data_IF_283951110985
#
_entry.id   IF_283951110985
#
_cell.length_a   1.000
_cell.length_b   1.000
_cell.length_c   1.000
_cell.angle_alpha   90.00
_cell.angle_beta   90.00
_cell.angle_gamma   90.00
#
_symmetry.space_group_name_H-M   'P 1'
#
loop_
_entity.id
_entity.type
_entity.pdbx_description
1 polymer ?
#
# COMPACT_ATOMS: atom_id res chain seq x y z
N UNK A 1 -45.35 20.16 21.54
CA UNK A 1 -45.03 19.67 23.11
C UNK A 1 -43.40 19.15 22.71
N UNK A 2 -42.73 20.19 23.81
CA UNK A 2 -40.83 20.23 23.80
C UNK A 2 -40.64 19.07 25.05
N UNK A 3 -40.77 17.80 24.00
CA UNK A 3 -39.65 17.08 25.32
C UNK A 3 -38.48 17.46 25.83
N UNK A 4 -38.46 17.57 26.78
CA UNK A 4 -37.56 18.09 27.94
C UNK A 4 -36.38 16.29 27.86
N UNK A 5 -36.16 15.69 26.77
CA UNK A 5 -35.23 14.81 26.91
C UNK A 5 -33.59 15.07 27.25
N UNK A 6 -33.42 14.80 28.50
CA UNK A 6 -31.59 14.68 28.83
C UNK A 6 -30.71 13.64 27.97
N UNK A 7 -30.33 14.50 27.03
CA UNK A 7 -29.15 14.11 26.63
C UNK A 7 -27.86 13.42 27.44
N UNK A 8 -27.54 12.31 27.37
CA UNK A 8 -26.34 11.68 27.79
C UNK A 8 -25.02 12.62 27.25
N UNK A 9 -23.80 12.70 27.33
CA UNK A 9 -22.88 13.90 26.83
C UNK A 9 -22.09 12.67 25.87
N UNK A 10 -22.50 11.33 25.87
CA UNK A 10 -22.33 10.16 25.00
C UNK A 10 -23.24 10.23 23.46
N UNK A 11 -24.16 10.41 24.22
CA UNK A 11 -25.54 10.80 22.85
C UNK A 11 -25.08 12.01 22.30
N UNK A 12 -25.00 13.16 22.51
CA UNK A 12 -24.16 14.46 22.61
C UNK A 12 -23.38 13.58 21.48
N UNK A 13 -22.39 13.27 21.66
CA UNK A 13 -21.28 13.38 21.05
C UNK A 13 -21.58 12.61 19.65
N UNK A 14 -21.97 11.24 19.82
CA UNK A 14 -22.33 10.49 18.78
C UNK A 14 -23.04 11.43 17.73
N UNK A 15 -24.18 12.65 17.93
CA UNK A 15 -24.88 12.78 17.08
C UNK A 15 -24.25 14.09 16.84
N UNK A 16 -23.47 14.61 17.06
CA UNK A 16 -22.20 15.66 16.37
C UNK A 16 -21.32 14.88 15.94
N UNK A 17 -20.64 13.60 15.94
CA UNK A 17 -19.95 13.15 14.94
C UNK A 17 -20.83 12.22 13.89
N UNK A 18 -22.39 11.80 13.82
CA UNK A 18 -23.22 11.65 12.70
C UNK A 18 -23.43 12.82 11.64
N UNK A 19 -23.29 13.93 12.55
CA UNK A 19 -23.56 15.41 11.52
C UNK A 19 -22.84 15.64 10.84
N UNK A 20 -21.43 15.66 11.21
CA UNK A 20 -20.30 16.08 10.26
C UNK A 20 -19.99 14.99 9.54
N UNK A 21 -20.30 13.66 9.70
CA UNK A 21 -19.80 13.02 8.78
C UNK A 21 -21.59 12.34 7.67
N UNK A 22 -22.64 12.74 7.84
CA UNK A 22 -23.16 12.93 7.09
C UNK A 22 -23.91 14.27 6.08
N UNK A 23 -23.36 15.09 6.89
CA UNK A 23 -23.67 16.52 5.68
C UNK A 23 -24.48 16.77 5.31
N UNK A 24 -25.70 16.45 6.14
CA UNK A 24 -27.40 16.67 6.12
C UNK A 24 -27.32 17.94 6.81
N UNK A 25 -28.35 19.03 6.81
CA UNK A 25 -29.30 19.69 7.29
C UNK A 25 -29.26 19.42 8.70
N UNK A 26 -29.37 20.69 9.63
CA UNK A 26 -29.55 20.85 11.19
C UNK A 26 -30.67 20.11 11.14
N UNK A 27 -31.94 20.54 10.81
CA UNK A 27 -33.43 20.14 10.50
C UNK A 27 -33.24 18.75 10.15
N UNK A 28 -32.56 18.03 8.95
CA UNK A 28 -32.83 17.03 8.36
C UNK A 28 -32.17 15.84 10.03
N UNK A 29 -31.21 16.25 10.52
CA UNK A 29 -30.44 15.56 11.76
C UNK A 29 -30.94 15.59 12.60
N UNK A 30 -31.88 16.75 13.39
CA UNK A 30 -32.71 16.80 14.38
C UNK A 30 -33.90 16.19 14.27
N UNK A 31 -34.52 15.78 12.98
CA UNK A 31 -35.75 15.03 13.00
C UNK A 31 -35.24 13.45 12.99
N UNK A 32 -34.17 13.22 12.66
CA UNK A 32 -33.48 11.76 12.41
C UNK A 32 -33.70 11.46 14.37
N UNK A 33 -32.78 12.28 14.67
CA UNK A 33 -32.76 12.04 16.18
C UNK A 33 -34.00 12.72 17.50
N UNK A 34 -35.09 13.24 16.72
CA UNK A 34 -35.86 13.74 17.57
C UNK A 34 -35.84 14.62 18.54
N UNK A 35 -34.81 15.14 17.93
CA UNK A 35 -34.39 17.14 19.16
C UNK A 35 -34.81 18.03 18.24
N UNK A 36 -34.77 19.21 18.87
CA UNK A 36 -35.17 20.36 18.34
C UNK A 36 -33.87 20.61 17.35
N UNK A 37 -33.98 21.69 16.38
CA UNK A 37 -32.95 22.36 16.03
C UNK A 37 -32.39 23.04 16.39
N UNK A 38 -33.16 24.00 17.26
CA UNK A 38 -32.39 25.03 17.93
C UNK A 38 -31.36 24.15 19.72
N UNK A 39 -31.34 23.10 19.51
CA UNK A 39 -30.68 22.33 20.57
C UNK A 39 -29.33 21.81 19.93
N UNK A 40 -29.60 21.16 18.81
CA UNK A 40 -28.51 20.78 17.71
C UNK A 40 -27.46 21.70 17.31
N UNK A 41 -28.09 23.04 17.27
CA UNK A 41 -27.68 24.17 16.96
C UNK A 41 -26.84 25.01 18.14
N UNK A 42 -27.50 24.91 19.10
CA UNK A 42 -26.49 25.12 20.59
C UNK A 42 -25.50 23.95 20.66
N UNK A 43 -25.68 22.92 20.60
CA UNK A 43 -23.90 21.69 20.04
C UNK A 43 -22.98 21.89 19.22
N UNK A 44 -23.61 22.37 18.13
CA UNK A 44 -22.92 22.58 16.66
C UNK A 44 -21.88 23.74 17.38
N UNK A 45 -22.47 24.63 18.03
CA UNK A 45 -21.59 26.25 18.70
C UNK A 45 -20.81 26.05 19.80
N UNK A 46 -21.30 25.29 20.59
CA UNK A 46 -20.81 24.72 21.76
C UNK A 46 -19.72 23.94 21.79
N UNK A 47 -19.58 22.96 20.80
CA UNK A 47 -18.61 22.12 20.71
C UNK A 47 -18.65 22.02 19.04
N UNK A 48 -17.60 23.44 18.77
CA UNK A 48 -17.41 23.34 17.30
C UNK A 48 -16.12 22.43 17.35
N UNK A 49 -15.69 21.26 16.11
CA UNK A 49 -14.93 20.33 15.85
C UNK A 49 -13.98 21.62 15.06
N UNK A 50 -13.12 22.23 16.11
CA UNK A 50 -11.94 22.68 14.89
C UNK A 50 -11.85 21.63 13.75
N UNK A 51 -11.34 22.25 12.77
CA UNK A 51 -11.81 21.63 11.68
C UNK A 51 -10.10 21.39 11.08
N UNK A 52 -9.55 21.88 12.09
CA UNK A 52 -7.84 21.96 11.77
C UNK A 52 -7.50 20.50 12.57
N UNK A 53 -8.63 20.36 13.44
CA UNK A 53 -7.65 18.31 13.78
C UNK A 53 -8.13 17.74 13.07
N UNK A 54 -8.94 17.44 12.06
CA UNK A 54 -9.26 16.88 11.12
C UNK A 54 -8.65 17.24 9.38
N UNK A 55 -7.86 18.26 9.46
CA UNK A 55 -7.17 17.99 8.40
C UNK A 55 -5.51 17.12 8.51
N UNK A 56 -5.48 16.05 7.74
CA UNK A 56 -4.33 15.40 7.27
C UNK A 56 -3.15 16.43 7.24
N UNK A 57 -2.05 16.02 7.54
CA UNK A 57 -0.90 16.80 7.60
C UNK A 57 -0.59 17.60 5.93
N UNK A 58 -0.89 18.59 6.19
CA UNK A 58 -0.76 19.13 4.45
C UNK A 58 0.80 19.18 4.38
N UNK A 59 1.22 17.55 3.67
CA UNK A 59 2.06 17.47 3.03
C UNK A 59 1.29 17.45 1.42
N UNK A 60 1.34 18.66 1.06
CA UNK A 60 1.19 19.35 -0.71
C UNK A 60 0.69 18.16 -1.50
N UNK A 61 -0.39 17.50 -2.12
CA UNK A 61 -0.02 16.03 -3.19
C UNK A 61 1.01 16.14 -4.03
N UNK A 62 1.46 17.40 -4.26
CA UNK A 62 2.82 17.42 -5.06
C UNK A 62 4.33 16.63 -4.38
N UNK A 63 4.52 17.65 -3.06
CA UNK A 63 5.35 16.74 -2.04
C UNK A 63 5.05 15.10 -1.75
N UNK A 64 3.96 14.61 -1.82
CA UNK A 64 3.82 13.14 -1.41
C UNK A 64 4.14 12.56 -2.93
N UNK A 65 3.88 12.97 -4.22
CA UNK A 65 4.30 12.29 -5.21
C UNK A 65 5.53 12.23 -6.07
N UNK A 66 6.21 13.91 -5.25
CA UNK A 66 7.62 13.71 -6.19
C UNK A 66 8.42 12.97 -4.81
N UNK A 67 8.14 12.72 -3.71
CA UNK A 67 8.47 11.81 -2.72
C UNK A 67 8.46 10.38 -3.55
N UNK A 68 7.29 9.88 -3.93
CA UNK A 68 7.06 8.32 -4.37
C UNK A 68 7.77 8.26 -5.69
N UNK A 69 7.84 8.88 -6.77
CA UNK A 69 8.52 9.13 -7.71
C UNK A 69 9.50 9.17 -7.59
N UNK A 70 10.48 9.45 -6.55
CA UNK A 70 11.79 9.41 -6.35
C UNK A 70 12.43 7.93 -5.95
N UNK A 71 11.51 7.55 -4.86
CA UNK A 71 11.49 6.39 -4.30
C UNK A 71 11.41 5.18 -5.44
N UNK A 72 10.39 5.32 -6.30
CA UNK A 72 10.10 4.52 -7.91
C UNK A 72 11.16 4.31 -8.33
N UNK A 73 12.12 5.78 -8.44
CA UNK A 73 13.30 5.56 -9.47
C UNK A 73 14.31 4.83 -9.29
N UNK A 74 14.74 4.94 -7.42
CA UNK A 74 15.73 3.94 -7.15
C UNK A 74 15.67 2.34 -6.94
N UNK A 75 14.51 2.37 -6.42
CA UNK A 75 14.20 1.20 -6.89
C UNK A 75 13.91 0.20 -8.26
N UNK A 76 13.71 1.34 -9.31
CA UNK A 76 13.95 0.45 -10.58
C UNK A 76 15.63 0.68 -10.81
N UNK A 77 16.28 1.55 -10.90
CA UNK A 77 17.46 1.49 -11.01
C UNK A 77 18.28 -0.04 -9.67
N UNK A 78 17.94 -0.39 -8.41
CA UNK A 78 18.50 -1.46 -7.71
C UNK A 78 17.82 -2.47 -8.83
N UNK A 79 16.34 -2.71 -8.94
CA UNK A 79 16.29 -3.65 -9.56
C UNK A 79 16.80 -4.36 -10.68
N UNK A 80 17.25 -3.26 -11.97
CA UNK A 80 17.51 -3.19 -13.25
C UNK A 80 19.52 -3.77 -12.93
N UNK A 81 19.97 -2.98 -11.74
CA UNK A 81 21.30 -3.85 -11.51
C UNK A 81 21.30 -4.94 -10.88
N UNK A 82 20.05 -5.60 -10.07
CA UNK A 82 20.07 -6.99 -10.04
C UNK A 82 19.49 -8.08 -10.54
N UNK A 83 19.13 -7.50 -12.01
CA UNK A 83 18.78 -8.75 -12.94
C UNK A 83 20.16 -8.71 -14.15
N UNK A 84 21.06 -7.93 -14.57
CA UNK A 84 22.37 -7.30 -14.70
C UNK A 84 23.29 -8.54 -14.12
N UNK A 85 23.39 -8.49 -12.72
CA UNK A 85 23.76 -9.41 -11.97
C UNK A 85 23.64 -10.81 -12.24
N UNK A 86 21.85 -10.85 -12.23
CA UNK A 86 21.52 -12.50 -11.96
C UNK A 86 21.98 -13.30 -13.73
N UNK A 87 21.49 -12.35 -14.63
CA UNK A 87 21.99 -12.09 -16.04
C UNK A 87 23.15 -12.91 -16.48
N UNK A 88 24.24 -11.88 -15.58
CA UNK A 88 25.76 -12.21 -15.49
C UNK A 88 26.13 -13.64 -14.78
N UNK A 89 25.57 -13.89 -14.15
CA UNK A 89 25.64 -15.08 -13.29
C UNK A 89 25.33 -16.15 -13.96
N UNK A 90 24.12 -16.17 -14.72
CA UNK A 90 23.86 -17.22 -15.01
C UNK A 90 24.44 -17.73 -16.58
N UNK A 91 24.71 -16.60 -17.52
CA UNK A 91 25.82 -16.60 -18.45
C UNK A 91 26.47 -17.38 -18.10
N UNK A 92 28.05 -17.12 -16.87
CA UNK A 92 28.86 -17.70 -16.25
C UNK A 92 28.64 -19.17 -16.18
N UNK A 93 27.52 -19.55 -15.66
CA UNK A 93 27.36 -20.88 -15.42
C UNK A 93 26.91 -21.51 -16.56
N UNK A 94 26.19 -21.27 -17.46
CA UNK A 94 25.97 -21.67 -18.94
C UNK A 94 27.40 -21.88 -19.66
N UNK A 95 28.44 -20.99 -19.37
CA UNK A 95 29.81 -21.17 -20.31
C UNK A 95 30.65 -22.11 -19.45
N UNK A 96 30.64 -22.25 -17.62
CA UNK A 96 31.58 -23.28 -17.05
C UNK A 96 30.97 -24.59 -17.43
N UNK A 97 29.46 -24.54 -17.93
CA UNK A 97 29.05 -25.96 -18.26
C UNK A 97 29.55 -26.67 -19.67
N UNK A 98 29.21 -25.09 -20.66
CA UNK A 98 30.23 -25.58 -21.69
C UNK A 98 31.47 -26.12 -22.03
N UNK A 99 32.41 -25.17 -20.60
CA UNK A 99 33.82 -25.40 -20.74
C UNK A 99 33.98 -27.21 -20.23
N UNK A 100 33.13 -27.47 -19.37
CA UNK A 100 33.02 -28.83 -18.69
C UNK A 100 32.71 -29.83 -19.88
N UNK A 101 31.41 -29.44 -20.86
CA UNK A 101 31.47 -30.57 -21.73
C UNK A 101 32.31 -30.69 -22.54
N UNK A 102 33.05 -29.26 -22.97
CA UNK A 102 33.93 -29.64 -24.13
C UNK A 102 35.60 -30.03 -23.06
N UNK A 103 35.61 -29.89 -22.15
CA UNK A 103 36.73 -31.52 -21.26
C UNK A 103 36.38 -32.81 -21.44
N UNK A 104 35.13 -32.67 -21.54
CA UNK A 104 34.95 -34.05 -21.60
C UNK A 104 34.71 -34.80 -23.26
N UNK A 105 34.72 -34.24 -24.03
CA UNK A 105 34.72 -34.28 -25.15
C UNK A 105 36.18 -34.92 -25.59
N UNK A 106 36.94 -33.64 -24.82
CA UNK A 106 38.22 -34.03 -25.65
C UNK A 106 38.48 -34.90 -24.85
N UNK A 107 38.70 -35.52 -23.72
CA UNK A 107 39.03 -36.77 -22.80
C UNK A 107 38.18 -38.04 -23.20
N UNK A 108 37.45 -38.20 -23.90
CA UNK A 108 36.40 -39.42 -24.70
C UNK A 108 37.49 -39.71 -25.88
N UNK A 109 37.85 -38.39 -26.77
CA UNK A 109 38.13 -38.89 -27.78
C UNK A 109 39.66 -38.79 -27.69
N UNK A 110 40.22 -38.82 -26.92
CA UNK A 110 41.52 -39.37 -26.25
C UNK A 110 41.92 -40.56 -25.78
N UNK A 111 41.07 -40.66 -25.18
CA UNK A 111 41.20 -42.28 -23.93
C UNK A 111 40.45 -43.21 -24.75
N UNK A 112 39.65 -43.15 -25.70
CA UNK A 112 38.49 -43.85 -26.11
C UNK A 112 37.53 -44.53 -25.12
N UNK A 113 37.44 -43.79 -23.77
CA UNK A 113 36.43 -43.95 -23.38
C UNK A 113 35.19 -43.36 -23.32
N UNK A 114 33.94 -44.09 -23.26
CA UNK A 114 32.69 -43.68 -22.89
C UNK A 114 32.85 -42.87 -21.24
N UNK A 115 32.57 -41.28 -20.83
CA UNK A 115 32.50 -41.02 -19.80
C UNK A 115 31.06 -40.79 -19.26
N UNK A 116 30.58 -40.16 -20.52
CA UNK A 116 28.88 -39.49 -19.97
C UNK A 116 28.28 -40.99 -19.80
N UNK A 117 27.06 -41.15 -19.53
CA UNK A 117 25.71 -42.06 -19.28
C UNK A 117 25.10 -41.67 -20.50
N UNK A 118 24.55 -42.92 -21.31
CA UNK A 118 23.88 -43.20 -22.22
C UNK A 118 22.45 -42.47 -21.98
N UNK A 119 21.74 -41.38 -22.63
CA UNK A 119 20.12 -40.47 -22.85
C UNK A 119 18.96 -42.05 -22.63
N UNK A 120 18.69 -42.18 -21.96
CA UNK A 120 18.04 -43.29 -21.81
C UNK A 120 17.51 -44.39 -21.38
N UNK A 121 18.24 -44.56 -20.41
CA UNK A 121 18.34 -45.82 -19.48
C UNK A 121 17.78 -45.45 -17.75
N UNK A 122 16.59 -45.95 -18.14
CA UNK A 122 15.27 -46.29 -17.02
C UNK A 122 16.08 -47.21 -16.51
#
# INVERSE_FOLDING_TARGET
MNQNQKFTDLERTSILVDYYASGISIYAMAKKHGISDCTLGYWIRKYPIDTVLVSLPTESIEEFMAKKKANESDEIARLQARIKALEKALAFSRLEIQARDMLIDMAEQQEKIQIRKKPGVK
#
